data_IF_421692520734
#
_entry.id   IF_421692520734
#
_cell.length_a   1.000
_cell.length_b   1.000
_cell.length_c   1.000
_cell.angle_alpha   90.00
_cell.angle_beta   90.00
_cell.angle_gamma   90.00
#
_symmetry.space_group_name_H-M   'P 1'
#
loop_
_entity.id
_entity.type
_entity.pdbx_description
1 polymer ?
#
# COMPACT_ATOMS: atom_id res chain seq x y z
N UNK A 1 -4.74 32.22 6.11
CA UNK A 1 -3.20 31.22 6.21
C UNK A 1 -2.08 31.72 5.64
N UNK A 2 -2.29 32.46 4.51
CA UNK A 2 -1.04 32.67 4.00
C UNK A 2 -0.08 33.92 4.19
N UNK A 3 -0.68 34.43 5.24
CA UNK A 3 0.17 35.61 6.24
C UNK A 3 0.43 35.41 7.85
N UNK A 4 -0.33 34.14 8.28
CA UNK A 4 -0.23 34.29 9.43
C UNK A 4 0.72 32.47 9.20
N UNK A 5 1.99 32.33 9.98
CA UNK A 5 2.10 31.06 10.12
C UNK A 5 1.65 30.13 11.20
N UNK A 6 1.48 30.73 12.15
CA UNK A 6 0.82 30.00 13.46
C UNK A 6 -1.18 29.13 12.93
N UNK A 7 -1.54 30.10 12.23
CA UNK A 7 -2.58 29.66 11.48
C UNK A 7 -2.72 28.43 10.67
N UNK A 8 -2.00 28.70 9.34
CA UNK A 8 -1.08 27.80 8.54
C UNK A 8 -0.83 26.39 9.42
N UNK A 9 0.03 26.37 10.54
CA UNK A 9 0.45 25.15 10.62
C UNK A 9 -0.78 24.56 11.65
N UNK A 10 -1.71 25.23 12.47
CA UNK A 10 -3.06 24.73 13.29
C UNK A 10 -3.84 24.31 11.60
N UNK A 11 -3.79 24.92 10.61
CA UNK A 11 -4.56 24.06 9.84
C UNK A 11 -3.85 23.09 8.80
N UNK A 12 -2.69 23.00 8.90
CA UNK A 12 -2.01 21.69 8.51
C UNK A 12 -2.26 20.23 8.96
N UNK A 13 -2.01 21.08 10.38
CA UNK A 13 -2.19 19.69 11.85
C UNK A 13 -3.91 19.37 11.72
N UNK A 14 -4.58 19.76 11.23
CA UNK A 14 -6.12 19.24 11.11
C UNK A 14 -6.22 18.54 9.97
N UNK A 15 -5.81 19.06 8.92
CA UNK A 15 -5.88 18.36 7.68
C UNK A 15 -5.06 17.23 7.95
N UNK A 16 -3.68 17.04 8.80
CA UNK A 16 -3.20 15.71 8.54
C UNK A 16 -4.15 14.56 9.54
N UNK A 17 -4.44 15.19 10.77
CA UNK A 17 -5.26 14.74 11.77
C UNK A 17 -6.67 13.77 10.74
N UNK A 18 -7.31 14.55 10.55
CA UNK A 18 -8.71 14.28 9.56
C UNK A 18 -7.63 12.99 8.33
N UNK A 19 -6.74 13.45 7.86
CA UNK A 19 -6.41 12.67 6.32
C UNK A 19 -5.95 10.84 7.20
N UNK A 20 -5.45 10.93 8.12
CA UNK A 20 -4.99 10.04 9.04
C UNK A 20 -6.10 9.12 10.50
N UNK A 21 -7.66 9.42 10.47
CA UNK A 21 -8.40 8.91 11.06
C UNK A 21 -8.85 7.63 10.05
N UNK A 22 -9.65 6.56 10.68
CA UNK A 22 -10.34 5.48 9.88
C UNK A 22 -12.03 6.43 9.51
N UNK A 23 -11.99 7.03 10.83
CA UNK A 23 -13.43 8.13 11.04
C UNK A 23 -13.23 9.43 10.48
N UNK A 24 -12.98 9.88 9.54
CA UNK A 24 -12.91 11.54 9.59
C UNK A 24 -13.97 12.51 10.19
N UNK A 25 -13.73 13.61 9.79
CA UNK A 25 -14.90 14.98 9.99
C UNK A 25 -14.97 15.35 8.89
N UNK A 26 -15.67 15.84 8.43
CA UNK A 26 -15.98 17.11 7.22
C UNK A 26 -15.12 18.35 7.33
N UNK A 27 -14.10 18.47 6.94
CA UNK A 27 -13.35 20.07 6.63
C UNK A 27 -14.52 20.90 6.41
N UNK A 28 -14.66 22.76 6.71
CA UNK A 28 -15.30 23.61 6.40
C UNK A 28 -13.95 24.79 6.30
N UNK A 29 -13.63 25.08 5.40
CA UNK A 29 -12.97 26.38 5.37
C UNK A 29 -13.98 27.26 4.50
N UNK A 30 -13.84 28.49 5.34
CA UNK A 30 -14.45 29.84 4.21
C UNK A 30 -13.27 30.37 4.08
N UNK A 31 -13.67 30.78 2.56
CA UNK A 31 -12.48 31.86 2.04
C UNK A 31 -13.22 32.21 1.09
N UNK A 32 -13.23 33.84 0.92
CA UNK A 32 -13.54 34.79 -0.16
C UNK A 32 -15.19 34.65 0.43
N UNK A 33 -15.50 34.74 0.59
CA UNK A 33 -17.15 34.21 0.77
C UNK A 33 -18.11 32.87 0.51
N UNK A 34 -17.05 32.31 0.24
CA UNK A 34 -17.43 30.92 -0.56
C UNK A 34 -16.62 30.19 0.28
N UNK A 35 -17.45 28.67 0.77
CA UNK A 35 -17.23 27.70 1.76
C UNK A 35 -16.17 26.58 0.96
N UNK A 36 -15.40 25.88 1.30
CA UNK A 36 -14.34 24.56 0.91
C UNK A 36 -15.11 23.88 1.78
N UNK A 37 -15.46 23.07 1.28
CA UNK A 37 -16.06 21.57 1.68
C UNK A 37 -15.21 20.43 1.34
N UNK A 38 -14.45 19.72 2.46
CA UNK A 38 -13.79 18.30 2.09
C UNK A 38 -14.46 17.53 2.65
N UNK A 39 -15.46 16.48 2.38
CA UNK A 39 -15.88 15.29 2.62
C UNK A 39 -15.23 14.11 3.70
N UNK A 40 -14.91 13.88 4.30
CA UNK A 40 -14.47 12.50 4.94
C UNK A 40 -13.67 11.75 3.44
N UNK A 41 -13.00 10.48 3.53
CA UNK A 41 -12.70 9.74 3.13
C UNK A 41 -13.69 8.69 3.29
N UNK A 42 -13.71 7.83 1.89
CA UNK A 42 -14.26 6.70 2.39
C UNK A 42 -13.77 5.67 3.05
N UNK A 43 -14.58 4.50 4.07
CA UNK A 43 -13.37 3.65 4.81
C UNK A 43 -12.95 2.74 3.89
N UNK A 44 -11.93 2.39 4.72
CA UNK A 44 -11.07 1.64 4.10
C UNK A 44 -11.93 -0.07 3.64
N UNK A 45 -11.16 -0.66 2.21
CA UNK A 45 -11.95 -1.03 1.90
C UNK A 45 -11.99 -2.34 2.29
N UNK A 46 -12.18 -3.57 2.15
CA UNK A 46 -12.68 -4.74 2.71
C UNK A 46 -11.79 -5.96 1.88
N UNK A 47 -11.26 -6.73 1.96
CA UNK A 47 -10.56 -7.72 0.89
C UNK A 47 -11.20 -7.68 -0.24
N UNK A 48 -12.27 -8.30 0.20
CA UNK A 48 -13.59 -8.49 -0.96
C UNK A 48 -13.50 -7.85 -2.12
N UNK A 49 -13.89 -6.14 -1.46
CA UNK A 49 -14.04 -5.31 -2.10
C UNK A 49 -12.85 -4.76 -3.25
N UNK A 50 -11.82 -4.80 -2.56
CA UNK A 50 -10.84 -4.46 -3.11
C UNK A 50 -10.48 -5.83 -3.97
N UNK A 51 -10.63 -6.96 -3.89
CA UNK A 51 -10.31 -8.44 -5.11
C UNK A 51 -11.14 -7.68 -6.18
N UNK A 52 -12.51 -7.49 -5.97
CA UNK A 52 -13.81 -7.35 -6.85
C UNK A 52 -13.48 -5.98 -7.85
N UNK A 53 -12.64 -5.23 -7.30
CA UNK A 53 -12.20 -4.08 -8.52
C UNK A 53 -11.22 -4.55 -9.26
N UNK A 54 -10.06 -5.72 -8.51
CA UNK A 54 -9.15 -6.16 -9.27
C UNK A 54 -9.34 -7.40 -10.29
N UNK A 55 -10.98 -7.93 -10.36
CA UNK A 55 -11.26 -8.50 -10.79
C UNK A 55 -12.19 -8.38 -12.07
N UNK A 56 -11.99 -6.97 -12.43
CA UNK A 56 -12.60 -6.45 -13.66
C UNK A 56 -11.80 -6.83 -14.57
N UNK A 57 -12.14 -6.87 -16.20
CA UNK A 57 -12.01 -7.16 -17.04
C UNK A 57 -11.03 -5.81 -17.65
N UNK A 58 -9.93 -6.20 -17.15
CA UNK A 58 -8.75 -5.36 -17.46
C UNK A 58 -8.04 -5.70 -18.48
N UNK A 59 -7.92 -5.18 -19.87
CA UNK A 59 -6.88 -5.72 -20.83
C UNK A 59 -5.49 -5.31 -20.65
N UNK A 60 -5.22 -4.80 -19.61
CA UNK A 60 -3.43 -5.01 -19.53
C UNK A 60 -2.50 -4.63 -20.79
N UNK A 61 -3.51 -4.24 -21.89
CA UNK A 61 -2.78 -3.18 -22.81
C UNK A 61 -2.83 -1.62 -22.63
N UNK A 62 -2.09 -1.15 -23.76
CA UNK A 62 -1.70 0.54 -23.75
C UNK A 62 -3.64 0.77 -24.51
N UNK A 63 -4.24 1.51 -24.28
CA UNK A 63 -5.10 2.76 -25.52
C UNK A 63 -5.00 2.24 -26.68
N UNK A 64 -5.89 1.97 -27.73
CA UNK A 64 -5.69 1.78 -29.19
C UNK A 64 -5.31 3.01 -29.81
N UNK A 65 -5.11 4.59 -29.67
CA UNK A 65 -4.85 5.66 -29.44
C UNK A 65 -3.33 5.67 -29.65
N UNK A 66 -2.60 4.98 -29.05
CA UNK A 66 -1.47 4.20 -28.79
C UNK A 66 -0.56 3.55 -29.39
N UNK A 67 -1.30 2.93 -30.64
CA UNK A 67 -0.87 1.83 -31.72
C UNK A 67 0.61 2.37 -32.26
N UNK A 68 1.49 1.45 -32.00
CA UNK A 68 2.70 1.70 -32.66
C UNK A 68 3.38 3.14 -32.32
N UNK A 69 3.31 3.52 -30.55
CA UNK A 69 4.10 4.07 -29.93
C UNK A 69 4.53 3.52 -28.49
N UNK A 70 5.57 3.55 -28.53
CA UNK A 70 5.84 2.83 -27.29
C UNK A 70 6.03 3.95 -26.12
N UNK A 71 5.41 3.53 -25.49
CA UNK A 71 4.88 3.90 -23.77
C UNK A 71 6.41 3.42 -22.38
N UNK A 72 6.86 4.16 -22.06
CA UNK A 72 8.00 3.52 -21.50
C UNK A 72 7.57 3.25 -20.28
N UNK A 73 6.63 3.73 -19.49
CA UNK A 73 6.01 3.55 -18.14
C UNK A 73 5.55 1.95 -18.38
N UNK A 74 4.81 2.11 -19.42
CA UNK A 74 4.02 1.05 -19.47
C UNK A 74 4.46 -0.34 -19.36
N UNK A 75 6.34 -0.36 -20.59
CA UNK A 75 7.20 -1.52 -20.58
C UNK A 75 7.43 -1.25 -18.73
N UNK A 76 7.96 -0.75 -17.82
CA UNK A 76 8.46 -1.31 -16.40
C UNK A 76 7.63 -1.63 -15.92
N UNK A 77 6.34 -1.82 -16.19
CA UNK A 77 4.89 -1.51 -15.45
C UNK A 77 4.21 -2.57 -15.69
N UNK A 78 3.94 -3.31 -17.08
CA UNK A 78 3.27 -4.38 -17.62
C UNK A 78 3.36 -5.19 -16.74
N UNK A 79 4.28 -5.82 -16.40
CA UNK A 79 4.27 -7.60 -15.62
C UNK A 79 4.36 -7.03 -14.26
N UNK A 80 3.77 -5.83 -13.72
CA UNK A 80 3.96 -5.73 -12.07
C UNK A 80 2.28 -6.11 -11.28
N UNK A 81 2.19 -6.86 -10.62
CA UNK A 81 1.33 -7.15 -9.32
C UNK A 81 0.96 -6.24 -8.21
N UNK A 82 -0.30 -5.45 -8.20
CA UNK A 82 -0.35 -4.86 -6.67
C UNK A 82 -1.11 -6.00 -5.75
N UNK A 83 -0.48 -6.03 -4.81
CA UNK A 83 -0.92 -6.30 -3.65
C UNK A 83 -1.89 -6.02 -2.03
N UNK A 84 -1.68 -4.50 -2.60
CA UNK A 84 -1.68 -4.38 -1.40
C UNK A 84 -2.47 -2.68 -1.52
N UNK A 85 -3.36 -1.76 -0.88
CA UNK A 85 -3.81 -0.67 -0.77
C UNK A 85 -2.98 0.01 0.27
N UNK A 86 -3.05 1.58 0.75
CA UNK A 86 -2.60 1.89 1.67
C UNK A 86 -1.01 1.81 2.11
N UNK A 87 -0.81 2.86 3.14
CA UNK A 87 0.72 2.69 3.52
C UNK A 87 0.73 3.95 4.81
N UNK A 88 1.36 2.96 5.67
CA UNK A 88 1.40 3.60 7.63
C UNK A 88 3.12 4.19 7.88
N UNK A 89 3.55 4.45 6.51
CA UNK A 89 4.63 5.21 6.28
C UNK A 89 4.68 6.49 6.93
N UNK A 90 3.80 7.30 6.62
CA UNK A 90 3.62 8.83 6.89
C UNK A 90 4.78 9.28 6.70
N UNK A 91 5.74 9.21 5.67
CA UNK A 91 6.98 10.09 4.84
C UNK A 91 6.55 11.53 4.60
N UNK A 92 7.53 12.23 5.06
CA UNK A 92 6.94 13.92 4.99
C UNK A 92 6.98 14.56 3.36
N UNK A 93 7.67 13.58 2.47
CA UNK A 93 7.50 14.10 1.12
C UNK A 93 6.37 13.39 0.56
N UNK A 94 5.68 12.55 0.77
CA UNK A 94 4.80 11.17 0.01
C UNK A 94 3.60 11.44 0.46
N UNK A 95 2.50 11.40 -0.69
CA UNK A 95 1.05 11.59 -0.58
C UNK A 95 0.44 10.23 -0.19
N UNK A 96 0.97 9.17 -0.44
CA UNK A 96 0.48 7.74 -0.77
C UNK A 96 -0.40 7.40 0.59
N UNK A 97 -0.16 7.80 1.79
CA UNK A 97 -0.61 7.62 3.02
C UNK A 97 -2.09 8.61 3.18
N UNK A 98 -1.76 9.55 2.18
CA UNK A 98 -3.17 10.76 2.54
C UNK A 98 -3.95 10.08 1.24
N UNK A 99 -3.67 9.78 0.17
CA UNK A 99 -4.29 9.45 -1.29
C UNK A 99 -4.88 7.98 -1.13
N UNK A 100 -4.36 7.25 -0.70
CA UNK A 100 -4.86 5.61 -0.66
C UNK A 100 -4.85 5.22 0.98
N UNK A 101 -4.79 6.24 1.92
CA UNK A 101 -5.12 6.37 3.44
C UNK A 101 -3.88 5.61 4.40
N UNK A 102 -3.60 5.31 5.43
CA UNK A 102 -2.85 4.80 6.37
C UNK A 102 -3.23 3.09 6.71
N UNK A 103 -4.23 2.79 6.93
CA UNK A 103 -4.50 1.21 6.78
C UNK A 103 -4.33 0.49 5.64
N UNK A 104 -3.80 -0.66 5.92
CA UNK A 104 -3.58 -1.65 4.93
C UNK A 104 -4.82 -2.43 4.34
N UNK A 105 -5.27 -2.36 3.12
CA UNK A 105 -5.99 -3.46 2.70
C UNK A 105 -5.35 -4.00 1.98
N UNK A 106 -5.71 -5.80 2.27
CA UNK A 106 -4.55 -6.51 1.17
C UNK A 106 -5.53 -7.42 0.27
N UNK A 107 -5.24 -7.72 -1.00
CA UNK A 107 -5.86 -8.59 -1.39
C UNK A 107 -5.95 -9.86 -1.26
N UNK A 108 -6.65 -10.72 -1.40
CA UNK A 108 -6.40 -12.16 -1.11
C UNK A 108 -5.05 -12.71 -1.89
N UNK A 109 -4.81 -13.91 -1.69
CA UNK A 109 -3.86 -14.61 -2.15
C UNK A 109 -4.43 -14.81 -3.17
N UNK A 110 -5.66 -15.47 -3.27
CA UNK A 110 -6.51 -16.49 -4.65
C UNK A 110 -6.35 -14.81 -6.20
N UNK A 111 -6.95 -13.41 -5.32
CA UNK A 111 -6.91 -12.83 -6.67
C UNK A 111 -5.77 -12.73 -7.13
N UNK A 112 -4.63 -12.37 -6.43
CA UNK A 112 -3.06 -12.03 -6.52
C UNK A 112 -2.64 -13.32 -7.48
N UNK A 113 -2.94 -14.64 -7.01
CA UNK A 113 -2.70 -15.80 -7.98
C UNK A 113 -3.52 -15.63 -9.71
N UNK A 114 -4.49 -15.16 -9.02
CA UNK A 114 -5.38 -14.81 -10.50
C UNK A 114 -5.05 -14.30 -11.65
N UNK A 115 -4.60 -12.83 -11.24
CA UNK A 115 -4.31 -11.65 -11.47
C UNK A 115 -2.66 -12.26 -12.53
N UNK A 116 -1.58 -13.06 -11.68
CA UNK A 116 -0.20 -13.48 -12.08
C UNK A 116 -0.77 -14.59 -13.43
N UNK A 117 -1.52 -15.07 -13.28
CA UNK A 117 -2.04 -16.22 -14.29
C UNK A 117 -1.98 -15.46 -15.67
N UNK A 118 -2.91 -14.25 -15.30
CA UNK A 118 -3.20 -13.74 -16.81
C UNK A 118 -1.59 -13.10 -16.88
N UNK A 119 -1.38 -12.19 -15.99
CA UNK A 119 0.50 -11.94 -16.39
C UNK A 119 1.34 -13.02 -17.41
N UNK A 120 1.23 -14.46 -16.87
CA UNK A 120 1.75 -15.31 -17.68
C UNK A 120 1.24 -15.78 -19.17
N UNK A 121 0.48 -15.52 -18.92
CA UNK A 121 -0.67 -15.50 -20.85
C UNK A 121 -0.32 -14.07 -21.39
N UNK A 122 0.47 -13.23 -21.20
CA UNK A 122 1.11 -12.13 -22.02
C UNK A 122 1.81 -12.78 -22.75
N UNK A 123 1.70 -11.89 -24.14
CA UNK A 123 2.77 -12.64 -25.61
C UNK A 123 4.14 -12.84 -25.26
N UNK A 124 4.45 -11.44 -24.69
CA UNK A 124 6.13 -11.29 -24.52
C UNK A 124 6.42 -11.23 -23.00
N UNK A 125 5.72 -11.81 -21.69
CA UNK A 125 6.15 -12.47 -20.82
C UNK A 125 6.96 -13.29 -20.93
N UNK A 126 8.29 -13.23 -20.05
CA UNK A 126 9.28 -14.45 -20.33
C UNK A 126 9.67 -15.25 -18.87
N UNK A 127 8.84 -15.00 -17.81
CA UNK A 127 8.42 -15.85 -16.93
C UNK A 127 9.27 -14.67 -15.27
N UNK A 128 9.09 -13.25 -15.44
CA UNK A 128 9.95 -12.23 -14.84
C UNK A 128 9.04 -11.57 -14.07
N UNK A 129 8.21 -11.16 -12.91
CA UNK A 129 7.73 -10.34 -13.07
C UNK A 129 8.56 -9.39 -12.05
N UNK A 130 8.07 -8.03 -12.84
CA UNK A 130 8.92 -7.01 -12.21
C UNK A 130 8.68 -6.14 -11.43
N UNK A 131 7.68 -6.22 -10.73
CA UNK A 131 7.26 -6.06 -8.83
C UNK A 131 5.84 -7.32 -8.45
N UNK A 132 5.78 -7.52 -7.47
CA UNK A 132 5.10 -7.79 -6.80
C UNK A 132 4.88 -7.68 -5.27
N UNK A 133 4.32 -5.89 -5.74
CA UNK A 133 4.33 -5.19 -4.55
C UNK A 133 2.94 -4.47 -4.31
N UNK A 134 3.42 -3.20 -4.12
CA UNK A 134 2.59 -2.11 -3.03
C UNK A 134 2.76 -0.75 -2.88
N UNK A 135 2.51 0.13 -2.24
CA UNK A 135 3.09 1.54 -1.52
C UNK A 135 4.43 1.30 -1.02
N UNK A 136 4.46 0.34 -0.36
CA UNK A 136 5.75 -0.44 0.63
C UNK A 136 5.71 -1.64 0.56
N UNK A 137 6.64 -2.55 -0.35
CA UNK A 137 6.47 -4.08 -0.30
C UNK A 137 5.56 -5.08 0.72
N UNK A 138 6.69 -4.47 2.02
CA UNK A 138 6.57 -5.71 3.14
C UNK A 138 5.27 -5.08 4.01
N UNK A 139 4.52 -4.42 3.59
CA UNK A 139 3.41 -3.95 4.59
C UNK A 139 2.06 -5.07 4.14
N UNK A 140 2.42 -5.71 3.15
CA UNK A 140 1.19 -6.97 3.14
C UNK A 140 1.20 -7.60 4.34
N UNK A 141 -0.75 -7.85 4.74
CA UNK A 141 -1.02 -8.67 5.79
C UNK A 141 -0.21 -7.61 7.43
N UNK A 142 0.08 -6.47 7.34
CA UNK A 142 0.52 -5.76 8.56
C UNK A 142 -1.34 -4.76 9.10
N UNK A 143 -1.07 -5.17 10.24
CA UNK A 143 -2.38 -4.02 10.43
C UNK A 143 -2.48 -3.90 11.94
N UNK A 144 -3.26 -3.19 13.00
CA UNK A 144 -3.14 -2.69 14.22
C UNK A 144 -3.99 -4.12 15.14
N UNK A 145 -3.64 -4.35 15.63
CA UNK A 145 -3.62 -5.79 16.98
C UNK A 145 -4.99 -5.21 17.65
N UNK A 146 -5.29 -4.44 17.80
CA UNK A 146 -6.47 -3.82 18.70
C UNK A 146 -7.19 -2.65 17.79
N UNK A 147 -8.15 -3.27 16.83
CA UNK A 147 -9.05 -2.24 15.83
C UNK A 147 -9.46 -1.08 16.44
N UNK A 148 -9.71 -1.03 17.53
CA UNK A 148 -10.56 0.12 18.33
C UNK A 148 -9.49 0.88 18.64
N UNK A 149 -8.15 0.78 19.50
CA UNK A 149 -7.04 1.75 19.40
C UNK A 149 -6.31 2.52 17.55
N UNK A 150 -7.15 1.81 16.45
CA UNK A 150 -6.72 2.22 15.74
C UNK A 150 -7.84 3.55 15.05
N UNK A 151 -9.03 3.10 15.10
CA UNK A 151 -10.14 3.98 14.81
C UNK A 151 -9.64 5.23 15.49
N UNK A 152 -9.50 4.87 16.66
CA UNK A 152 -8.87 6.31 17.43
C UNK A 152 -7.56 7.72 17.48
N UNK A 153 -7.08 6.59 16.30
CA UNK A 153 -5.79 7.03 16.38
C UNK A 153 -5.72 8.29 15.63
N UNK A 154 -4.58 9.12 16.24
CA UNK A 154 -4.40 10.64 15.13
C UNK A 154 -3.21 10.69 14.67
N UNK A 155 -2.30 9.72 14.35
CA UNK A 155 -0.63 9.50 14.02
C UNK A 155 -0.63 9.86 12.74
N UNK A 156 0.15 10.06 12.05
CA UNK A 156 0.42 10.27 10.84
C UNK A 156 1.45 9.10 10.15
N UNK A 157 1.88 8.59 11.10
CA UNK A 157 2.80 7.30 11.28
C UNK A 157 2.23 6.01 12.30
N UNK A 158 2.46 4.94 11.56
CA UNK A 158 3.10 3.58 12.61
C UNK A 158 4.53 3.35 13.35
N UNK A 159 5.27 3.79 12.30
CA UNK A 159 6.87 3.56 12.30
C UNK A 159 7.76 4.59 12.92
N UNK A 160 7.12 5.80 12.76
CA UNK A 160 7.63 7.10 13.17
C UNK A 160 6.76 8.28 14.18
N UNK A 161 7.90 8.16 15.02
CA UNK A 161 9.27 8.31 15.58
C UNK A 161 9.59 7.07 16.28
N UNK A 162 8.38 6.03 16.31
CA UNK A 162 9.19 4.50 16.94
C UNK A 162 7.78 3.65 16.13
N UNK A 163 8.03 2.74 16.01
CA UNK A 163 7.05 1.44 15.57
C UNK A 163 6.11 1.71 16.62
N UNK A 164 5.06 1.41 16.36
CA UNK A 164 3.81 1.74 17.34
C UNK A 164 3.87 0.03 17.57
N UNK A 165 3.77 0.15 18.69
CA UNK A 165 3.47 -1.38 20.05
C UNK A 165 1.94 -2.53 19.32
N UNK A 166 0.85 -1.58 18.88
CA UNK A 166 -0.26 -2.13 18.32
C UNK A 166 0.00 -2.41 16.72
N UNK A 167 1.31 -2.25 16.28
CA UNK A 167 1.30 -2.79 15.27
C UNK A 167 1.61 -4.49 15.11
N UNK A 168 1.14 -4.93 14.39
CA UNK A 168 1.50 -6.48 13.52
C UNK A 168 2.69 -6.08 12.62
N UNK A 169 3.92 -6.79 13.14
CA UNK A 169 5.27 -6.61 12.03
C UNK A 169 5.34 -8.02 11.48
N UNK A 170 4.70 -8.84 11.54
CA UNK A 170 4.55 -10.64 10.75
C UNK A 170 4.96 -10.01 9.18
N UNK A 171 5.46 -10.84 9.09
CA UNK A 171 6.21 -11.17 7.49
C UNK A 171 5.37 -12.66 6.93
N UNK A 172 5.26 -13.32 7.81
CA UNK A 172 4.94 -14.51 7.27
C UNK A 172 3.81 -14.72 6.10
N UNK A 173 2.56 -14.33 6.25
CA UNK A 173 1.90 -13.83 5.22
C UNK A 173 2.64 -13.76 3.81
N UNK A 174 3.42 -11.93 3.73
CA UNK A 174 3.72 -11.85 2.68
C UNK A 174 4.96 -13.10 1.83
N UNK A 175 5.77 -13.48 2.90
CA UNK A 175 6.88 -14.69 2.43
C UNK A 175 5.66 -15.96 1.47
N UNK A 176 4.57 -16.38 2.10
CA UNK A 176 3.74 -17.33 1.43
C UNK A 176 2.50 -16.79 0.77
N UNK A 177 2.66 -15.71 0.30
CA UNK A 177 2.12 -14.97 -1.14
C UNK A 177 3.62 -15.22 -1.87
N UNK A 178 4.72 -14.71 -1.75
CA UNK A 178 5.47 -15.02 -2.66
C UNK A 178 6.19 -16.39 -2.91
N UNK A 179 6.15 -17.27 -2.32
CA UNK A 179 6.21 -18.59 -2.34
C UNK A 179 5.33 -19.28 -2.85
N UNK A 180 4.15 -19.08 -2.81
CA UNK A 180 3.22 -18.95 -4.18
C UNK A 180 3.23 -18.81 -5.07
N UNK A 181 3.44 -17.51 -5.56
CA UNK A 181 3.77 -16.82 -6.75
C UNK A 181 4.82 -17.32 -7.73
N UNK A 182 5.93 -17.93 -6.88
CA UNK A 182 7.18 -18.00 -7.49
C UNK A 182 6.98 -19.57 -7.86
N UNK A 183 6.21 -20.64 -7.40
CA UNK A 183 5.49 -22.03 -7.22
C UNK A 183 4.94 -22.00 -9.01
N UNK A 184 4.89 -20.87 -9.43
CA UNK A 184 3.68 -20.90 -10.67
C UNK A 184 4.29 -21.71 -12.07
N UNK A 185 3.63 -22.53 -12.54
CA UNK A 185 4.15 -22.78 -13.75
C UNK A 185 4.49 -21.38 -14.84
N UNK A 186 5.54 -21.00 -15.16
CA UNK A 186 5.44 -20.03 -16.15
C UNK A 186 6.04 -18.60 -15.41
N UNK A 187 6.26 -18.62 -13.94
CA UNK A 187 6.77 -18.12 -13.13
C UNK A 187 8.39 -18.34 -13.17
N UNK A 188 9.57 -17.60 -13.25
CA UNK A 188 10.88 -17.53 -13.11
C UNK A 188 11.26 -16.88 -11.77
N UNK A 189 10.62 -15.62 -11.33
CA UNK A 189 11.23 -15.49 -10.80
C UNK A 189 10.31 -13.77 -10.20
N UNK A 190 9.98 -13.41 -9.27
CA UNK A 190 8.82 -12.53 -8.81
C UNK A 190 10.28 -11.35 -8.14
N UNK A 191 10.23 -10.21 -9.12
CA UNK A 191 10.70 -8.87 -8.15
C UNK A 191 9.88 -8.00 -7.45
N UNK A 192 10.85 -7.15 -6.59
CA UNK A 192 10.20 -6.75 -5.55
C UNK A 192 10.77 -4.88 -6.27
N UNK A 193 9.86 -4.53 -7.10
CA UNK A 193 10.79 -3.09 -7.66
C UNK A 193 9.76 -1.93 -6.57
N UNK A 194 8.90 -2.05 -5.88
CA UNK A 194 8.59 -1.10 -4.66
C UNK A 194 9.42 -0.96 -3.52
N UNK A 195 9.20 0.08 -2.91
CA UNK A 195 10.55 -0.03 -1.70
C UNK A 195 10.17 -1.15 -0.57
N UNK A 196 11.06 -1.50 -0.29
CA UNK A 196 11.03 -2.43 0.87
C UNK A 196 11.20 -1.20 2.43
N UNK A 197 10.49 -1.63 3.55
CA UNK A 197 10.93 -0.54 4.74
C UNK A 197 11.60 -1.13 5.50
N UNK A 198 13.03 -1.21 5.39
CA UNK A 198 14.31 -2.04 6.39
C UNK A 198 13.66 -1.66 8.10
N UNK A 199 13.14 -0.41 8.58
CA UNK A 199 12.90 0.04 10.01
C UNK A 199 12.14 -1.29 10.32
N UNK A 200 11.10 -1.71 9.58
CA UNK A 200 10.30 -3.39 9.92
C UNK A 200 10.78 -4.46 10.24
N UNK A 201 12.05 -4.80 9.00
CA UNK A 201 12.71 -5.70 9.21
C UNK A 201 14.02 -5.91 10.54
N UNK A 202 14.74 -4.32 10.90
CA UNK A 202 15.28 -4.29 11.87
C UNK A 202 14.40 -4.36 13.45
N UNK A 203 13.13 -4.15 13.23
CA UNK A 203 12.38 -3.83 14.67
C UNK A 203 12.91 -5.14 14.95
N UNK A 204 13.30 -5.01 16.90
CA UNK A 204 13.00 -5.72 17.35
C UNK A 204 11.55 -6.35 18.41
N UNK A 205 10.49 -7.00 17.85
CA UNK A 205 9.55 -6.82 18.72
C UNK A 205 9.47 -7.99 19.75
N UNK A 206 8.55 -7.73 20.87
CA UNK A 206 8.22 -8.56 21.79
C UNK A 206 7.72 -9.86 21.37
N UNK A 207 7.12 -10.37 20.26
CA UNK A 207 6.50 -10.96 19.15
C UNK A 207 7.94 -11.63 18.62
N UNK A 208 8.02 -13.09 19.06
CA UNK A 208 9.15 -13.64 18.34
C UNK A 208 9.07 -14.64 17.16
N UNK A 209 8.11 -14.90 16.99
CA UNK A 209 7.43 -15.21 15.51
C UNK A 209 7.58 -14.02 14.73
N UNK A 210 7.36 -12.64 14.84
CA UNK A 210 7.60 -11.84 14.20
C UNK A 210 8.68 -11.31 13.67
N UNK A 211 9.99 -11.48 14.60
CA UNK A 211 11.30 -11.28 14.33
C UNK A 211 12.12 -13.06 13.41
N UNK A 212 11.28 -13.99 13.47
CA UNK A 212 11.89 -14.88 12.94
C UNK A 212 11.50 -14.65 11.83
N UNK A 213 10.19 -14.11 11.37
CA UNK A 213 9.43 -13.94 10.03
C UNK A 213 10.39 -12.81 9.32
N UNK A 214 10.42 -11.74 10.09
CA UNK A 214 11.76 -10.64 9.51
C UNK A 214 12.62 -11.66 8.80
N UNK A 215 13.75 -12.26 9.95
CA UNK A 215 14.83 -12.96 9.29
C UNK A 215 14.09 -13.73 8.11
N UNK A 216 13.33 -14.50 7.76
CA UNK A 216 13.17 -15.26 6.70
C UNK A 216 12.70 -13.98 5.71
N UNK A 217 12.32 -13.41 5.84
CA UNK A 217 11.80 -12.64 4.99
C UNK A 217 12.89 -11.78 4.22
N UNK A 218 14.16 -11.15 5.00
CA UNK A 218 15.18 -10.97 4.73
C UNK A 218 16.23 -11.75 3.66
N UNK A 219 15.93 -13.17 3.91
CA UNK A 219 16.47 -14.23 3.17
C UNK A 219 16.27 -14.33 2.01
N UNK A 220 14.65 -14.43 1.67
CA UNK A 220 13.53 -14.29 0.17
C UNK A 220 14.57 -13.08 -0.26
N UNK A 221 14.66 -12.18 -0.02
CA UNK A 221 15.45 -10.88 -1.16
C UNK A 221 16.62 -11.15 -1.34
N UNK A 222 17.42 -11.88 -1.14
CA UNK A 222 18.73 -11.92 -1.02
C UNK A 222 18.78 -13.25 -2.23
#
# INVERSE_FOLDING_TARGET
>A
CLRNKKAQASNVRHLEEESNKMHAQRLIQEVDGKCAVVNPPYPPMTTEELDASFDLPYTRVPHPKYKGKRIPAYEMIKFSVNIHRGCFGGCAFCTISAHQGKFITCRSKESIIKEVKKVIEMPDFKGYLSDLGGPSANMYGMHGRNPKACEKCKRPSCIHPQICPNLDTDHSKLIDLYRAVDALPGIKKSFIGSGVRYDLLLHKSKDEKANQAAREYTRELI
#
